data_IF_387589394548
#
_entry.id   IF_387589394548
#
_cell.length_a   1.000
_cell.length_b   1.000
_cell.length_c   1.000
_cell.angle_alpha   90.00
_cell.angle_beta   90.00
_cell.angle_gamma   90.00
#
_symmetry.space_group_name_H-M   'P 1'
#
loop_
_entity.id
_entity.type
_entity.pdbx_description
1 polymer ?
#
# COMPACT_ATOMS: atom_id res chain seq x y z
N UNK A 1 -36.25 17.72 107.04
CA UNK A 1 -35.64 18.73 105.75
C UNK A 1 -34.49 17.94 105.09
N UNK A 2 -34.73 17.68 104.25
CA UNK A 2 -34.03 16.87 102.89
C UNK A 2 -33.03 17.33 102.36
N UNK A 3 -31.60 16.29 102.61
CA UNK A 3 -30.29 17.21 102.31
C UNK A 3 -29.99 16.17 100.87
N UNK A 4 -29.65 16.55 99.32
CA UNK A 4 -29.35 15.49 98.77
C UNK A 4 -28.18 15.00 98.92
N UNK A 5 -28.29 13.97 98.40
CA UNK A 5 -27.18 13.11 97.78
C UNK A 5 -26.69 13.48 96.54
N UNK A 6 -24.72 13.61 96.63
CA UNK A 6 -24.40 13.81 95.85
C UNK A 6 -23.39 12.22 95.64
N UNK A 7 -23.61 11.50 94.41
CA UNK A 7 -21.94 9.80 94.15
C UNK A 7 -21.18 11.18 93.36
N UNK A 8 -20.05 10.34 93.91
CA UNK A 8 -18.82 10.59 93.62
C UNK A 8 -18.53 9.71 91.85
N UNK A 9 -17.91 9.99 90.60
CA UNK A 9 -17.72 9.10 90.06
C UNK A 9 -16.18 8.30 89.98
N UNK A 10 -16.67 6.79 89.63
CA UNK A 10 -15.61 5.81 89.88
C UNK A 10 -14.72 5.88 88.47
N UNK A 11 -13.80 6.25 88.45
CA UNK A 11 -12.42 6.17 87.41
C UNK A 11 -12.35 5.44 86.00
N UNK A 12 -11.40 5.92 85.27
CA UNK A 12 -10.97 5.10 83.86
C UNK A 12 -9.45 5.32 84.11
N UNK A 13 -8.41 4.29 84.24
CA UNK A 13 -7.28 4.22 83.87
C UNK A 13 -6.82 4.95 82.53
N UNK A 14 -5.91 5.73 82.73
CA UNK A 14 -4.81 6.03 81.06
C UNK A 14 -4.18 4.77 80.71
N UNK A 15 -4.48 5.19 79.45
CA UNK A 15 -4.38 4.25 77.97
C UNK A 15 -2.67 4.68 78.49
N UNK A 16 -1.93 3.02 78.09
CA UNK A 16 -0.67 3.05 77.41
C UNK A 16 -0.21 3.55 76.39
N UNK A 17 0.67 4.71 76.10
CA UNK A 17 1.43 4.88 74.83
C UNK A 17 2.10 4.21 74.32
N UNK A 18 1.86 3.29 73.39
CA UNK A 18 2.63 2.10 72.45
C UNK A 18 3.70 2.84 71.85
N UNK A 19 5.14 3.07 72.29
CA UNK A 19 6.19 3.79 71.06
C UNK A 19 6.55 2.40 70.56
N UNK A 20 6.00 1.81 69.71
CA UNK A 20 6.51 0.82 68.86
C UNK A 20 5.90 0.64 67.35
N UNK A 21 6.42 2.08 66.85
CA UNK A 21 5.47 1.78 65.15
C UNK A 21 6.48 2.52 64.05
N UNK A 22 7.91 2.61 65.13
CA UNK A 22 8.99 3.40 63.93
C UNK A 22 9.89 2.38 62.84
N UNK A 23 9.79 1.30 63.73
CA UNK A 23 10.62 -0.11 62.78
C UNK A 23 9.86 -0.83 62.48
N UNK A 24 9.04 -0.86 62.62
CA UNK A 24 8.01 -2.29 61.90
C UNK A 24 8.14 -1.88 60.50
N UNK A 25 7.56 -0.29 60.16
CA UNK A 25 7.12 0.69 59.01
C UNK A 25 8.73 0.62 58.00
N UNK A 26 9.58 1.21 58.52
CA UNK A 26 11.18 1.21 57.81
C UNK A 26 11.38 -0.53 57.14
N UNK A 27 10.74 -1.34 58.03
CA UNK A 27 11.47 -2.59 57.70
C UNK A 27 10.25 -3.34 56.13
N UNK A 28 8.87 -2.80 56.62
CA UNK A 28 7.86 -3.08 55.75
C UNK A 28 8.23 -2.17 54.32
N UNK A 29 8.52 -0.95 54.23
CA UNK A 29 8.91 0.00 53.17
C UNK A 29 10.09 -0.77 52.16
N UNK A 30 11.24 -1.20 53.33
CA UNK A 30 12.41 -1.59 52.76
C UNK A 30 12.37 -2.68 51.89
N UNK A 31 11.06 -3.81 52.14
CA UNK A 31 10.71 -5.36 51.59
C UNK A 31 10.02 -4.90 50.22
N UNK A 32 9.34 -4.04 50.19
CA UNK A 32 8.35 -3.75 49.31
C UNK A 32 9.56 -2.95 48.39
N UNK A 33 10.18 -2.20 48.32
CA UNK A 33 11.41 -1.45 47.33
C UNK A 33 11.94 -2.73 47.02
N UNK A 34 12.93 -3.55 47.55
CA UNK A 34 13.41 -4.18 47.20
C UNK A 34 12.71 -5.54 45.97
N UNK A 35 11.62 -6.21 46.39
CA UNK A 35 10.63 -6.85 45.83
C UNK A 35 9.92 -6.27 44.74
N UNK A 36 9.92 -4.73 44.61
CA UNK A 36 9.42 -4.09 43.30
C UNK A 36 10.82 -4.21 42.40
N UNK A 37 11.71 -3.87 42.91
CA UNK A 37 13.26 -3.72 42.07
C UNK A 37 13.27 -5.36 41.74
N UNK A 38 13.82 -6.12 42.31
CA UNK A 38 13.77 -7.53 41.95
C UNK A 38 12.45 -8.27 40.77
N UNK A 39 11.47 -7.93 40.94
CA UNK A 39 10.54 -7.83 40.02
C UNK A 39 10.18 -7.61 38.61
N UNK A 40 10.99 -6.22 38.84
CA UNK A 40 11.28 -4.91 37.99
C UNK A 40 12.97 -5.32 36.98
N UNK A 41 13.60 -5.97 37.78
CA UNK A 41 14.99 -6.83 37.17
C UNK A 41 14.62 -8.16 36.45
N UNK A 42 13.85 -8.96 37.25
CA UNK A 42 13.23 -10.15 36.52
C UNK A 42 11.84 -9.82 35.59
N UNK A 43 11.05 -9.35 35.35
CA UNK A 43 10.66 -8.79 34.42
C UNK A 43 11.13 -7.99 33.22
N UNK A 44 12.44 -7.45 33.47
CA UNK A 44 13.31 -6.85 32.23
C UNK A 44 14.27 -7.76 31.87
N UNK A 45 14.39 -8.94 32.90
CA UNK A 45 15.05 -10.41 32.09
C UNK A 45 14.50 -11.25 31.46
N UNK A 46 13.82 -11.49 31.44
CA UNK A 46 12.29 -12.41 30.78
C UNK A 46 11.51 -11.38 29.77
N UNK A 47 11.66 -10.23 29.89
CA UNK A 47 11.03 -9.39 29.02
C UNK A 47 11.90 -8.67 27.55
N UNK A 48 13.40 -8.85 27.81
CA UNK A 48 14.58 -8.12 27.17
C UNK A 48 14.24 -8.89 25.47
N UNK A 49 14.39 -8.26 24.15
CA UNK A 49 14.01 -9.18 23.19
C UNK A 49 15.06 -10.11 23.46
N UNK A 50 15.09 -10.75 22.66
CA UNK A 50 16.80 -12.09 22.33
C UNK A 50 17.05 -11.47 21.62
N UNK A 51 18.59 -11.88 20.87
CA UNK A 51 19.49 -11.83 20.21
C UNK A 51 18.59 -12.00 18.61
N UNK A 52 17.68 -13.35 18.47
CA UNK A 52 17.07 -13.69 17.64
C UNK A 52 15.78 -12.62 17.42
N UNK A 53 15.10 -11.99 18.24
CA UNK A 53 14.09 -10.92 17.94
C UNK A 53 14.92 -9.37 17.43
N UNK A 54 16.21 -9.40 17.77
CA UNK A 54 16.58 -8.36 17.40
C UNK A 54 17.32 -8.51 16.05
N UNK A 55 17.81 -9.42 15.57
CA UNK A 55 17.55 -9.71 14.45
C UNK A 55 16.63 -9.78 13.41
N UNK A 56 15.83 -10.40 13.86
CA UNK A 56 14.55 -10.24 12.76
C UNK A 56 14.22 -8.93 13.08
N UNK A 57 13.96 -7.96 13.90
CA UNK A 57 13.91 -6.50 13.96
C UNK A 57 14.56 -6.00 12.99
N UNK A 58 15.88 -5.63 12.79
CA UNK A 58 17.04 -5.81 11.63
C UNK A 58 16.68 -5.84 10.33
N UNK A 59 16.31 -7.17 10.28
CA UNK A 59 16.34 -7.58 9.16
C UNK A 59 14.60 -7.08 8.48
N UNK A 60 13.86 -6.88 9.40
CA UNK A 60 12.55 -6.42 8.70
C UNK A 60 12.78 -4.33 8.58
N UNK A 61 13.50 -4.34 9.40
CA UNK A 61 14.16 -2.48 8.67
C UNK A 61 15.13 -2.51 7.57
N UNK A 62 15.87 -3.45 7.24
CA UNK A 62 16.32 -3.43 6.00
C UNK A 62 15.70 -3.72 4.87
N UNK A 63 14.61 -4.64 4.97
CA UNK A 63 13.52 -4.81 4.28
C UNK A 63 12.87 -3.51 3.79
N UNK A 64 12.46 -2.74 5.13
CA UNK A 64 11.67 -1.45 4.56
C UNK A 64 12.13 -0.64 3.73
N UNK A 65 13.36 -0.18 4.09
CA UNK A 65 14.76 0.49 3.84
C UNK A 65 14.76 0.46 1.69
N UNK A 66 14.83 -1.33 1.47
CA UNK A 66 14.93 -1.58 0.33
C UNK A 66 13.58 -1.23 -0.45
N UNK A 67 12.42 -1.41 0.32
CA UNK A 67 11.61 -1.40 -0.36
C UNK A 67 10.66 -0.06 -0.42
N UNK A 68 11.05 0.71 0.48
CA UNK A 68 11.14 2.10 0.04
C UNK A 68 11.80 2.88 -1.79
N UNK A 69 12.94 2.11 -2.03
CA UNK A 69 13.56 2.24 -3.04
C UNK A 69 13.05 1.80 -3.93
N UNK A 70 12.48 0.30 -4.29
CA UNK A 70 11.77 -0.45 -5.23
C UNK A 70 10.39 0.36 -5.59
N UNK A 71 9.86 0.98 -4.47
CA UNK A 71 8.49 1.69 -4.62
C UNK A 71 8.84 2.91 -5.21
N UNK A 72 9.75 3.96 -4.98
CA UNK A 72 10.64 5.06 -6.22
C UNK A 72 10.73 4.68 -7.39
N UNK A 73 11.90 3.56 -7.45
CA UNK A 73 12.14 3.00 -9.16
C UNK A 73 10.86 2.63 -9.62
N UNK A 74 9.94 1.69 -9.11
CA UNK A 74 8.04 1.44 -9.72
C UNK A 74 7.84 2.37 -10.23
N UNK A 75 7.60 3.89 -9.10
CA UNK A 75 6.84 4.71 -9.42
C UNK A 75 7.54 5.50 -10.55
N UNK A 76 8.53 6.02 -10.44
CA UNK A 76 9.12 6.09 -12.06
C UNK A 76 9.00 6.19 -13.27
N UNK A 77 9.48 4.25 -12.99
CA UNK A 77 9.12 3.43 -14.04
C UNK A 77 7.35 3.36 -14.80
N UNK A 78 6.33 3.58 -13.68
CA UNK A 78 4.95 3.62 -13.79
C UNK A 78 4.77 4.64 -14.64
N UNK A 79 5.16 5.96 -14.09
CA UNK A 79 4.81 7.70 -14.87
C UNK A 79 5.06 7.81 -15.84
N UNK A 80 6.86 7.44 -16.25
CA UNK A 80 7.13 7.46 -17.85
C UNK A 80 6.30 6.27 -18.99
N UNK A 81 6.31 5.22 -18.16
CA UNK A 81 5.39 4.50 -19.32
C UNK A 81 4.10 4.72 -19.30
N UNK A 82 3.93 5.27 -18.78
CA UNK A 82 1.86 5.61 -18.75
C UNK A 82 1.87 7.12 -20.25
N UNK A 83 3.37 7.90 -19.99
CA UNK A 83 3.59 8.67 -21.06
C UNK A 83 3.33 8.26 -22.33
N UNK A 84 4.34 7.33 -22.36
CA UNK A 84 4.55 6.40 -23.60
C UNK A 84 3.32 5.73 -24.05
N UNK A 85 2.79 5.19 -23.20
CA UNK A 85 1.63 4.38 -23.71
C UNK A 85 0.28 5.47 -24.13
N UNK A 86 0.11 6.34 -23.16
CA UNK A 86 -0.88 7.16 -23.46
C UNK A 86 -1.26 7.30 -25.37
N UNK A 87 0.24 7.89 -25.44
CA UNK A 87 0.21 8.32 -27.11
C UNK A 87 -0.22 6.98 -27.79
N UNK A 88 0.31 5.83 -27.75
CA UNK A 88 -0.39 4.50 -28.43
C UNK A 88 -1.81 4.42 -28.24
N UNK A 89 -2.24 4.44 -27.06
CA UNK A 89 -3.59 4.51 -26.59
C UNK A 89 -4.77 5.25 -27.38
N UNK A 90 -4.37 6.58 -27.30
CA UNK A 90 -4.64 7.85 -28.21
C UNK A 90 -5.23 7.43 -29.45
N UNK A 91 -4.26 7.02 -30.28
CA UNK A 91 -4.48 6.67 -31.49
C UNK A 91 -5.26 5.50 -31.82
N UNK A 92 -4.59 4.68 -31.07
CA UNK A 92 -5.83 3.28 -31.07
C UNK A 92 -7.34 3.52 -30.47
N UNK A 93 -7.79 4.16 -30.14
CA UNK A 93 -9.08 5.07 -29.75
C UNK A 93 -9.71 5.56 -31.11
N UNK A 94 -8.60 6.11 -31.69
CA UNK A 94 -9.12 7.07 -33.12
C UNK A 94 -9.67 5.37 -33.80
N UNK A 95 -8.69 4.10 -34.02
CA UNK A 95 -8.88 3.19 -35.03
C UNK A 95 -9.32 2.58 -34.12
N UNK A 96 -9.87 2.25 -33.25
CA UNK A 96 -10.53 1.50 -32.73
C UNK A 96 -11.72 2.27 -31.78
N UNK A 97 -12.92 3.09 -31.80
CA UNK A 97 -13.50 3.71 -31.08
C UNK A 97 -14.24 2.67 -29.64
N UNK A 98 -14.54 3.15 -28.85
CA UNK A 98 -15.38 2.32 -27.99
C UNK A 98 -17.25 2.35 -28.28
N UNK A 99 -17.55 3.80 -28.53
CA UNK A 99 -18.82 4.29 -29.06
C UNK A 99 -18.98 3.84 -30.52
N UNK A 100 -20.03 2.65 -30.57
CA UNK A 100 -20.30 2.36 -31.77
C UNK A 100 -20.97 3.40 -32.70
N UNK A 101 -21.09 4.62 -32.41
CA UNK A 101 -22.10 5.68 -33.28
C UNK A 101 -20.47 6.40 -33.53
N UNK A 102 -19.60 6.06 -33.57
CA UNK A 102 -17.83 6.80 -33.85
C UNK A 102 -17.63 5.71 -34.82
N UNK A 103 -17.30 6.72 -36.24
CA UNK A 103 -16.74 6.06 -36.87
C UNK A 103 -15.08 5.75 -36.92
N UNK A 104 -14.76 4.51 -36.67
CA UNK A 104 -13.37 4.29 -36.81
C UNK A 104 -12.42 4.89 -37.89
N UNK A 105 -11.15 5.05 -37.74
CA UNK A 105 -10.37 5.11 -38.57
C UNK A 105 -9.24 4.36 -38.65
N UNK A 106 -9.21 3.41 -39.44
CA UNK A 106 -7.85 2.47 -39.37
C UNK A 106 -6.77 3.08 -39.83
N UNK A 107 -5.74 2.53 -38.57
CA UNK A 107 -4.32 2.74 -39.13
C UNK A 107 -3.93 1.95 -40.43
N UNK A 108 -2.81 2.43 -41.01
CA UNK A 108 -1.84 1.27 -41.83
C UNK A 108 -1.46 1.19 -40.99
N UNK A 109 -0.85 -0.41 -41.91
CA UNK A 109 0.09 -1.60 -40.94
C UNK A 109 1.25 -1.05 -40.51
N UNK A 110 2.28 -0.10 -41.36
CA UNK A 110 3.08 0.69 -40.52
C UNK A 110 3.23 1.17 -39.51
N UNK A 111 1.95 1.94 -38.97
CA UNK A 111 1.79 2.18 -37.98
C UNK A 111 1.26 1.75 -36.75
N UNK A 112 0.56 0.73 -36.98
CA UNK A 112 0.34 -0.32 -35.85
C UNK A 112 1.53 -1.34 -35.62
N UNK A 113 2.71 -1.46 -36.49
CA UNK A 113 3.71 -2.10 -36.25
C UNK A 113 5.03 -1.07 -35.52
N UNK A 114 4.40 -0.39 -35.48
CA UNK A 114 5.43 1.32 -34.91
C UNK A 114 4.90 1.01 -33.00
N UNK A 115 3.39 1.00 -33.56
CA UNK A 115 2.97 0.98 -31.98
C UNK A 115 3.05 -0.51 -30.89
N UNK A 116 2.90 -1.58 -32.08
CA UNK A 116 3.64 -2.66 -31.47
C UNK A 116 5.12 -2.65 -31.15
N UNK A 117 6.19 -1.93 -31.52
CA UNK A 117 7.25 -1.81 -31.44
C UNK A 117 7.28 -1.08 -30.00
N UNK A 118 6.63 -0.06 -30.02
CA UNK A 118 6.66 1.40 -28.24
C UNK A 118 6.26 -0.02 -27.53
N UNK A 119 5.12 -0.38 -27.10
CA UNK A 119 4.34 -1.45 -26.46
C UNK A 119 5.90 -2.49 -26.06
N UNK A 120 6.06 -3.33 -26.69
CA UNK A 120 7.51 -4.30 -26.98
C UNK A 120 8.41 -3.66 -25.96
N UNK A 121 9.24 -2.51 -26.01
CA UNK A 121 10.08 -2.18 -25.44
C UNK A 121 9.26 -1.48 -24.42
N UNK A 122 8.40 -1.37 -24.13
CA UNK A 122 7.90 -0.85 -22.46
C UNK A 122 7.63 -2.44 -21.89
N UNK A 123 7.47 -3.26 -22.29
CA UNK A 123 7.21 -4.30 -22.04
C UNK A 123 8.50 -5.25 -21.28
N UNK A 124 9.72 -4.77 -22.09
CA UNK A 124 10.99 -5.20 -22.20
C UNK A 124 11.39 -4.26 -20.44
N UNK A 125 10.95 -3.24 -20.34
CA UNK A 125 11.49 -2.58 -19.01
C UNK A 125 10.56 -2.69 -17.83
N UNK A 126 9.56 -3.30 -18.06
CA UNK A 126 8.86 -4.13 -16.92
C UNK A 126 9.05 -5.64 -16.50
N UNK A 127 10.19 -6.21 -17.46
CA UNK A 127 10.17 -7.64 -17.85
C UNK A 127 11.32 -8.42 -16.23
N UNK A 128 12.02 -7.04 -15.48
CA UNK A 128 13.43 -7.20 -15.11
C UNK A 128 12.18 -6.91 -13.80
N UNK A 129 12.51 -7.92 -12.60
CA UNK A 129 11.96 -7.71 -11.52
C UNK A 129 12.52 -8.18 -10.34
N UNK A 130 13.17 -7.35 -9.77
CA UNK A 130 13.87 -7.49 -8.84
C UNK A 130 12.93 -7.64 -7.32
N UNK A 131 13.25 -8.82 -6.73
CA UNK A 131 12.33 -9.27 -5.16
C UNK A 131 12.26 -8.29 -4.15
N UNK A 132 10.87 -7.76 -4.42
CA UNK A 132 10.74 -6.84 -3.35
C UNK A 132 9.68 -7.63 -2.07
N UNK A 133 8.84 -6.36 -1.35
CA UNK A 133 7.93 -7.00 -0.31
C UNK A 133 6.76 -7.34 -1.34
N UNK A 134 5.40 -8.47 -0.71
CA UNK A 134 4.45 -8.75 -1.21
C UNK A 134 3.52 -7.54 -2.05
N UNK A 135 3.27 -6.60 -1.81
CA UNK A 135 2.56 -5.92 -2.04
C UNK A 135 3.58 -5.16 -3.21
N UNK A 136 4.62 -4.87 -2.99
CA UNK A 136 5.43 -4.05 -4.34
C UNK A 136 5.43 -4.50 -5.73
N UNK A 137 5.80 -6.54 -5.04
CA UNK A 137 5.80 -7.46 -6.63
C UNK A 137 4.13 -7.71 -6.90
N UNK A 138 2.67 -7.50 -5.98
CA UNK A 138 1.53 -7.34 -6.74
C UNK A 138 1.41 -6.12 -7.82
N UNK A 139 1.95 -4.72 -7.47
CA UNK A 139 1.95 -3.26 -8.37
C UNK A 139 2.33 -4.07 -9.60
N UNK A 140 3.80 -4.29 -9.12
CA UNK A 140 5.10 -4.66 -10.43
C UNK A 140 4.54 -6.06 -11.71
N UNK A 141 3.89 -6.89 -10.79
CA UNK A 141 3.28 -7.88 -11.67
C UNK A 141 1.55 -7.50 -12.02
N UNK A 142 1.16 -6.39 -11.75
CA UNK A 142 -0.18 -6.14 -12.00
C UNK A 142 0.19 -5.17 -13.94
N UNK A 143 1.32 -3.95 -13.28
CA UNK A 143 1.81 -3.30 -14.26
C UNK A 143 2.42 -4.01 -15.17
N UNK A 144 2.86 -5.14 -15.20
CA UNK A 144 3.60 -6.14 -16.80
C UNK A 144 2.33 -6.85 -17.13
N UNK A 145 1.61 -7.40 -16.40
CA UNK A 145 -0.23 -8.16 -16.81
C UNK A 145 -0.86 -6.67 -17.83
N UNK A 146 -0.62 -5.89 -17.37
CA UNK A 146 -1.35 -4.48 -18.08
C UNK A 146 -0.81 -4.60 -19.43
N UNK A 147 0.67 -3.88 -19.35
CA UNK A 147 1.12 -3.83 -20.66
C UNK A 147 1.42 -5.01 -21.57
N UNK A 148 1.39 -6.66 -21.19
CA UNK A 148 1.47 -7.90 -22.08
C UNK A 148 -0.48 -7.63 -22.62
N UNK A 149 -1.17 -7.44 -21.86
CA UNK A 149 -2.44 -8.02 -21.93
C UNK A 149 -2.80 -6.56 -23.48
N UNK A 150 -1.96 -5.38 -23.55
CA UNK A 150 -2.18 -4.03 -24.33
C UNK A 150 -1.31 -4.37 -25.88
N UNK A 151 0.14 -5.65 -25.35
CA UNK A 151 0.53 -6.00 -26.95
C UNK A 151 -0.16 -6.92 -27.33
N UNK A 152 -1.11 -7.65 -26.33
CA UNK A 152 -2.08 -8.95 -27.16
C UNK A 152 -2.68 -8.91 -28.15
N UNK A 153 -4.09 -7.17 -27.65
CA UNK A 153 -4.50 -6.31 -27.89
C UNK A 153 -4.27 -5.63 -29.37
N UNK A 154 -3.10 -5.55 -29.73
CA UNK A 154 -2.37 -4.56 -30.48
C UNK A 154 -2.01 -5.66 -31.73
N UNK A 155 -1.59 -7.18 -31.02
CA UNK A 155 -1.59 -8.38 -32.23
C UNK A 155 -2.30 -8.96 -32.63
N UNK A 156 -3.89 -8.52 -31.96
CA UNK A 156 -5.08 -8.60 -32.46
C UNK A 156 -5.69 -7.68 -33.44
N UNK A 157 -5.41 -6.38 -33.16
CA UNK A 157 -5.89 -5.51 -34.41
C UNK A 157 -4.76 -5.90 -35.46
N UNK A 158 -3.96 -5.86 -35.66
CA UNK A 158 -2.83 -6.03 -37.02
C UNK A 158 -3.28 -7.31 -37.56
N UNK A 159 -4.33 -8.41 -36.83
CA UNK A 159 -4.69 -9.17 -37.10
C UNK A 159 -6.07 -9.44 -38.22
N UNK A 160 -6.89 -8.44 -37.44
CA UNK A 160 -7.77 -7.63 -37.87
C UNK A 160 -7.61 -7.68 -39.23
N UNK A 161 -6.61 -6.24 -39.52
CA UNK A 161 -6.52 -5.66 -40.35
C UNK A 161 -6.24 -6.52 -41.84
N UNK A 162 -5.61 -7.36 -41.57
CA UNK A 162 -5.87 -8.46 -42.74
C UNK A 162 -6.73 -9.54 -43.07
N UNK A 163 -8.06 -9.33 -42.37
CA UNK A 163 -9.29 -9.97 -42.82
C UNK A 163 -9.84 -9.26 -43.85
N UNK A 164 -10.56 -9.49 -45.04
CA UNK A 164 -12.08 -8.86 -45.33
C UNK A 164 -12.73 -8.05 -44.61
N UNK A 165 -13.06 -6.99 -45.03
CA UNK A 165 -13.72 -6.01 -44.73
C UNK A 165 -14.85 -6.26 -43.82
N UNK A 166 -15.69 -7.40 -44.51
CA UNK A 166 -17.62 -7.60 -43.90
C UNK A 166 -16.96 -8.87 -42.80
N UNK A 167 -15.61 -9.23 -42.69
CA UNK A 167 -15.47 -9.72 -41.31
C UNK A 167 -14.63 -8.48 -39.81
N UNK A 168 -14.53 -7.91 -40.22
CA UNK A 168 -13.54 -6.61 -39.61
C UNK A 168 -14.47 -6.21 -38.10
N UNK A 169 -15.56 -5.51 -38.41
CA UNK A 169 -16.40 -4.88 -37.76
C UNK A 169 -16.62 -5.54 -36.25
N UNK A 170 -17.16 -6.78 -36.42
CA UNK A 170 -17.08 -7.57 -34.83
C UNK A 170 -16.11 -7.73 -34.37
N UNK A 171 -14.77 -8.27 -35.29
CA UNK A 171 -13.34 -8.29 -34.24
C UNK A 171 -12.96 -6.85 -33.69
N UNK A 172 -12.79 -5.91 -34.24
CA UNK A 172 -12.60 -4.50 -34.08
C UNK A 172 -13.27 -4.02 -32.41
N UNK A 173 -14.47 -4.49 -32.48
CA UNK A 173 -14.81 -4.30 -31.39
C UNK A 173 -14.50 -5.27 -29.84
N UNK A 174 -13.81 -6.64 -30.24
CA UNK A 174 -13.25 -7.56 -29.21
C UNK A 174 -11.74 -6.38 -29.05
N UNK A 175 -10.98 -6.31 -29.94
CA UNK A 175 -10.21 -5.40 -29.53
C UNK A 175 -10.42 -4.10 -29.05
N UNK A 176 -11.28 -3.66 -29.30
CA UNK A 176 -11.70 -2.54 -28.24
C UNK A 176 -11.84 -2.78 -26.79
N UNK A 177 -12.51 -4.28 -26.54
CA UNK A 177 -12.44 -4.49 -25.18
C UNK A 177 -11.14 -4.74 -24.89
N UNK A 178 -10.69 -5.29 -25.38
CA UNK A 178 -8.95 -5.90 -25.15
C UNK A 178 -8.10 -4.85 -24.24
N UNK A 179 -8.34 -4.28 -25.34
CA UNK A 179 -7.65 -2.73 -24.76
C UNK A 179 -8.12 -1.77 -23.42
N UNK A 180 -9.66 -2.16 -23.30
CA UNK A 180 -10.40 -1.23 -22.22
C UNK A 180 -9.73 -2.24 -20.88
N UNK A 181 -9.59 -3.96 -21.42
CA UNK A 181 -9.45 -4.60 -19.95
C UNK A 181 -7.71 -4.13 -19.62
N UNK A 182 -6.49 -3.87 -20.84
CA UNK A 182 -5.32 -3.63 -20.19
C UNK A 182 -5.06 -2.64 -19.28
N UNK A 183 -6.06 -1.30 -19.93
CA UNK A 183 -6.11 0.08 -18.92
C UNK A 183 -7.06 -0.33 -17.84
N UNK A 184 -7.71 -0.91 -17.59
CA UNK A 184 -8.44 -1.24 -16.33
C UNK A 184 -7.39 -2.39 -15.36
N UNK A 185 -6.29 -2.85 -15.65
CA UNK A 185 -5.39 -3.48 -14.86
C UNK A 185 -4.55 -2.99 -14.93
N UNK A 186 -3.92 -1.78 -15.44
CA UNK A 186 -3.02 -0.93 -15.42
C UNK A 186 -3.62 0.19 -14.11
N UNK A 187 -4.68 0.61 -13.90
CA UNK A 187 -5.53 1.50 -12.97
C UNK A 187 -5.37 0.80 -11.89
N UNK A 188 -5.90 -0.41 -11.83
CA UNK A 188 -5.46 -1.50 -10.57
C UNK A 188 -4.79 -1.76 -9.90
N UNK A 189 -3.16 -1.79 -10.96
CA UNK A 189 -1.86 -1.48 -10.37
C UNK A 189 -1.54 0.06 -10.15
N UNK A 190 -2.10 0.68 -10.95
CA UNK A 190 -1.57 2.00 -10.09
C UNK A 190 -2.02 2.66 -8.71
N UNK A 191 -3.50 2.46 -8.56
CA UNK A 191 -4.38 2.52 -7.43
C UNK A 191 -3.17 1.48 -6.29
N UNK A 192 -2.49 0.63 -6.32
CA UNK A 192 -2.00 -0.02 -5.62
C UNK A 192 -0.79 0.56 -5.71
N UNK A 193 0.22 1.17 -6.30
CA UNK A 193 1.14 1.57 -6.41
C UNK A 193 1.12 3.23 -5.73
N UNK A 194 -0.54 3.80 -5.86
CA UNK A 194 -0.61 5.26 -5.25
C UNK A 194 -0.66 5.10 -3.49
N UNK A 195 -1.16 3.36 -2.91
CA UNK A 195 -1.29 3.40 -1.75
C UNK A 195 0.43 2.82 -1.15
N UNK A 196 1.04 2.04 -1.89
CA UNK A 196 2.37 1.79 -1.32
C UNK A 196 3.08 3.44 -1.52
N UNK A 197 2.92 4.72 -1.93
CA UNK A 197 3.60 5.44 -1.97
C UNK A 197 3.02 6.10 -0.74
N UNK A 198 1.88 6.61 -0.16
CA UNK A 198 1.98 6.75 1.04
C UNK A 198 1.91 6.15 1.87
N UNK A 199 2.21 4.35 1.77
CA UNK A 199 2.65 4.06 3.28
C UNK A 199 4.34 4.11 3.43
N UNK A 200 5.28 4.37 2.23
CA UNK A 200 6.28 4.86 2.61
C UNK A 200 6.77 6.48 2.65
N UNK A 201 5.63 7.17 3.26
CA UNK A 201 5.62 8.51 3.17
C UNK A 201 6.12 9.57 1.97
N UNK A 202 5.85 8.67 0.82
CA UNK A 202 5.62 9.62 -0.10
C UNK A 202 4.79 10.83 -1.01
N UNK A 203 3.22 10.69 -0.06
CA UNK A 203 2.20 10.66 -0.28
C UNK A 203 1.64 10.25 -2.14
N UNK A 204 0.07 10.66 -2.29
CA UNK A 204 -0.42 10.08 -3.39
C UNK A 204 0.45 10.29 -4.82
N UNK A 205 0.52 9.01 -5.63
CA UNK A 205 1.63 9.45 -6.86
C UNK A 205 0.57 8.49 -8.16
N UNK A 206 0.02 9.67 -8.84
CA UNK A 206 -0.92 9.34 -10.26
C UNK A 206 -0.02 9.00 -11.44
N UNK A 207 0.03 7.67 -11.28
CA UNK A 207 0.70 6.94 -12.33
C UNK A 207 -0.56 6.34 -13.03
N UNK A 208 -1.68 7.10 -13.54
CA UNK A 208 -2.83 6.56 -14.47
C UNK A 208 -2.69 6.63 -15.82
N UNK A 209 -3.09 6.18 -16.82
CA UNK A 209 -3.34 6.12 -17.57
C UNK A 209 -3.98 7.19 -18.32
N UNK A 210 -4.25 8.91 -19.21
CA UNK A 210 -4.93 9.22 -19.27
C UNK A 210 -5.86 9.31 -20.86
N UNK A 211 -5.52 8.78 -21.49
CA UNK A 211 -5.90 8.23 -22.77
C UNK A 211 -6.39 6.93 -22.67
N UNK A 212 -7.80 6.90 -23.15
CA UNK A 212 -8.89 5.73 -22.93
C UNK A 212 -9.77 5.83 -21.43
N UNK A 213 -10.36 6.82 -21.43
CA UNK A 213 -11.57 6.93 -20.90
C UNK A 213 -12.53 5.57 -21.16
N UNK A 214 -12.22 4.57 -20.70
CA UNK A 214 -12.57 3.21 -21.16
C UNK A 214 -13.23 2.77 -19.76
N UNK A 215 -14.90 2.04 -20.01
CA UNK A 215 -15.36 1.74 -19.00
C UNK A 215 -14.36 0.77 -18.42
N UNK A 216 -14.23 0.81 -16.52
CA UNK A 216 -13.46 0.07 -16.38
C UNK A 216 -12.21 0.52 -16.26
N UNK A 217 -12.07 1.71 -16.04
CA UNK A 217 -10.26 2.31 -15.78
C UNK A 217 -11.19 3.03 -14.47
N UNK A 218 -10.33 3.20 -13.43
CA UNK A 218 -10.50 3.95 -12.32
C UNK A 218 -9.43 5.02 -12.78
N UNK A 219 -10.34 6.19 -12.33
CA UNK A 219 -9.83 7.58 -12.41
C UNK A 219 -9.24 7.89 -11.33
N UNK A 220 -8.20 8.88 -11.59
CA UNK A 220 -7.20 9.26 -10.11
C UNK A 220 -8.48 10.23 -9.20
N UNK A 221 -8.37 9.86 -8.16
CA UNK A 221 -8.65 11.23 -6.87
C UNK A 221 -8.43 12.77 -7.18
N UNK A 222 -9.02 13.69 -6.85
CA UNK A 222 -8.55 14.42 -6.68
C UNK A 222 -7.80 15.40 -5.92
N UNK A 223 -7.29 14.26 -5.42
CA UNK A 223 -6.29 14.63 -4.36
C UNK A 223 -4.92 15.09 -4.69
N UNK A 224 -4.09 16.13 -5.10
CA UNK A 224 -3.06 16.34 -5.19
C UNK A 224 -1.75 15.37 -4.91
N UNK A 225 -0.83 15.23 -5.86
CA UNK A 225 -0.05 14.43 -5.44
C UNK A 225 0.85 14.94 -4.47
N UNK A 226 1.85 13.83 -3.31
CA UNK A 226 2.88 14.72 -2.51
C UNK A 226 1.82 14.58 -1.17
N UNK A 227 0.79 14.67 -1.14
CA UNK A 227 -0.38 14.98 0.05
C UNK A 227 -0.31 13.33 0.92
N UNK A 228 -0.27 13.63 1.64
CA UNK A 228 -0.22 12.67 2.72
C UNK A 228 -1.90 12.52 3.55
#
# INVERSE_FOLDING_TARGET
MSVKARRKPIVSPPTAAGRFTGRVYGVLVASVVVAGLAGGALGYLVGSPSATDTAIADLHKADVVRDTQQVEELTGLAKSTAVELDKVLAELALAVPEAETTAPKPAVPEIVRGWQDAVRKVADKHAESPSGMTATNVARGGFRSAVSALAGALDTYAAVLGLPEDRRASLVGLVARQRSTAVAMWSVAATQLDQLNVDVGKGHQHAYLTSGHSDGAISVDQVPEGTE
#
